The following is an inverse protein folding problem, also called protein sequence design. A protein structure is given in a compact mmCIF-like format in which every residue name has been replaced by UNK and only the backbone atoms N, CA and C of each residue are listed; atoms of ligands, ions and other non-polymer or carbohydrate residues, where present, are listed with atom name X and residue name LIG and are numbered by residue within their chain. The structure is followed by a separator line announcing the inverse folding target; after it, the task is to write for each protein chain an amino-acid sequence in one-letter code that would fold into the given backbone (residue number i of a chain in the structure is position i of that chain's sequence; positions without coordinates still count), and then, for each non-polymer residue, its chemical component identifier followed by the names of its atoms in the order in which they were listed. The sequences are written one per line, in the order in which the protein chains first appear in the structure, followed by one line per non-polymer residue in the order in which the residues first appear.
data_IF_736279877365
#
_entry.id   IF_736279877365
#
_cell.length_a   1.000
_cell.length_b   1.000
_cell.length_c   1.000
_cell.angle_alpha   90.00
_cell.angle_beta   90.00
_cell.angle_gamma   90.00
#
_symmetry.space_group_name_H-M   'P 1'
#
loop_
_entity.id
_entity.type
_entity.pdbx_description
1 polymer ?
#
# COMPACT_ATOMS: atom_id res chain seq x y z
N UNK A 1 68.96 -5.00 -5.60
CA UNK A 1 67.58 -5.55 -4.66
C UNK A 1 66.73 -4.20 -4.47
N UNK A 2 65.90 -3.86 -4.93
CA UNK A 2 64.59 -2.84 -4.70
C UNK A 2 64.48 -1.62 -5.18
N UNK A 3 63.13 -1.24 -5.75
CA UNK A 3 63.05 -0.54 -6.70
C UNK A 3 61.80 -0.39 -7.75
N UNK A 4 61.08 -0.83 -7.49
CA UNK A 4 59.90 -0.38 -8.41
C UNK A 4 58.53 -0.80 -7.40
N UNK A 5 58.54 1.37 -6.50
CA UNK A 5 57.12 1.56 -6.25
C UNK A 5 56.31 1.71 -7.86
N UNK A 6 55.48 1.18 -7.94
CA UNK A 6 54.18 1.27 -9.06
C UNK A 6 53.38 2.33 -8.54
N UNK A 7 54.03 3.35 -9.43
CA UNK A 7 53.45 4.96 -9.22
C UNK A 7 52.21 4.71 -9.76
N UNK A 8 50.75 4.42 -8.43
CA UNK A 8 49.36 4.54 -9.21
C UNK A 8 49.07 5.77 -10.01
N UNK A 9 49.04 5.55 -11.53
CA UNK A 9 48.87 6.78 -12.24
C UNK A 9 47.45 7.35 -11.75
N UNK A 10 47.57 9.02 -11.56
CA UNK A 10 46.00 9.70 -11.50
C UNK A 10 44.80 9.31 -12.01
N UNK A 11 44.99 8.90 -13.28
CA UNK A 11 43.83 8.40 -13.40
C UNK A 11 42.84 6.88 -13.14
N UNK A 12 44.12 5.74 -12.30
CA UNK A 12 43.65 5.16 -12.03
C UNK A 12 43.08 5.33 -10.35
N UNK A 13 43.83 6.35 -10.05
CA UNK A 13 42.95 7.07 -8.23
C UNK A 13 41.66 7.57 -8.20
N UNK A 14 41.76 8.19 -9.65
CA UNK A 14 40.01 8.94 -9.86
C UNK A 14 39.03 8.13 -10.62
N UNK A 15 39.96 6.72 -10.75
CA UNK A 15 38.65 5.89 -11.65
C UNK A 15 38.52 4.80 -10.14
N UNK A 16 38.99 4.59 -8.68
CA UNK A 16 38.80 3.89 -7.82
C UNK A 16 38.30 4.97 -7.12
N UNK A 17 38.41 6.30 -6.95
CA UNK A 17 37.70 6.83 -6.16
C UNK A 17 36.21 7.48 -6.10
N UNK A 18 36.68 7.56 -7.76
CA UNK A 18 34.44 7.47 -8.50
C UNK A 18 34.09 6.14 -8.09
N UNK A 19 34.44 4.88 -8.56
CA UNK A 19 33.55 3.98 -7.79
C UNK A 19 33.21 3.70 -6.34
N UNK A 20 34.50 4.19 -5.40
CA UNK A 20 34.30 4.05 -4.49
C UNK A 20 33.07 5.29 -3.90
N UNK A 21 32.80 6.68 -3.81
CA UNK A 21 31.72 7.60 -4.17
C UNK A 21 30.64 6.97 -4.56
N UNK A 22 30.54 6.10 -5.60
CA UNK A 22 29.03 5.26 -6.62
C UNK A 22 28.63 4.18 -5.48
N UNK A 23 29.48 3.43 -4.77
CA UNK A 23 29.30 2.38 -4.24
C UNK A 23 28.40 3.10 -2.68
N UNK A 24 29.47 4.19 -2.47
CA UNK A 24 28.65 4.49 -0.65
C UNK A 24 27.08 5.25 -1.17
N UNK A 25 27.15 6.34 -2.12
CA UNK A 25 25.53 6.48 -2.64
C UNK A 25 24.90 5.25 -3.06
N UNK A 26 24.92 4.15 -3.30
CA UNK A 26 24.38 2.88 -3.58
C UNK A 26 23.57 2.54 -2.28
N UNK A 27 24.91 2.60 -1.33
CA UNK A 27 24.92 1.96 -0.05
C UNK A 27 23.30 3.18 1.06
N UNK A 28 23.66 4.19 0.72
CA UNK A 28 22.91 5.22 1.34
C UNK A 28 21.64 5.12 1.15
N UNK A 29 21.09 5.03 -0.71
CA UNK A 29 19.91 4.68 -0.98
C UNK A 29 19.50 3.57 -0.99
N UNK A 30 20.08 2.10 -0.76
CA UNK A 30 19.48 0.82 0.04
C UNK A 30 19.11 1.57 1.52
N UNK A 31 20.36 1.56 2.18
CA UNK A 31 19.57 2.00 4.24
C UNK A 31 18.97 2.84 3.72
N UNK A 32 18.24 4.10 3.16
CA UNK A 32 17.61 4.90 2.75
C UNK A 32 16.18 3.83 3.27
N UNK A 33 16.25 4.07 1.67
CA UNK A 33 14.52 2.66 1.41
C UNK A 33 14.40 1.44 2.63
N UNK A 34 15.20 0.89 2.94
CA UNK A 34 15.58 0.07 4.34
C UNK A 34 14.79 0.82 5.56
N UNK A 35 15.45 1.88 5.82
CA UNK A 35 14.62 2.22 6.76
C UNK A 35 13.07 3.10 6.50
N UNK A 36 12.93 3.50 5.27
CA UNK A 36 11.46 3.94 4.88
C UNK A 36 10.46 2.18 5.00
N UNK A 37 11.13 1.33 4.59
CA UNK A 37 10.16 0.36 4.23
C UNK A 37 10.27 -0.15 5.50
N UNK A 38 11.12 -0.23 6.40
CA UNK A 38 10.81 -0.54 8.00
C UNK A 38 9.63 0.20 8.65
N UNK A 39 10.23 1.72 8.41
CA UNK A 39 8.92 2.41 9.43
C UNK A 39 7.60 1.99 8.64
N UNK A 40 7.20 2.15 7.48
CA UNK A 40 5.67 1.47 6.59
C UNK A 40 5.29 0.06 7.18
N UNK A 41 6.77 -0.48 7.05
CA UNK A 41 5.63 -1.89 7.69
C UNK A 41 5.70 -1.92 9.62
N UNK A 42 6.74 -1.21 10.10
CA UNK A 42 6.56 -1.22 11.28
C UNK A 42 5.74 -0.37 12.19
N UNK A 43 4.80 0.66 11.73
CA UNK A 43 4.51 1.89 11.94
C UNK A 43 5.51 2.50 13.22
N UNK A 44 6.68 2.89 12.64
CA UNK A 44 7.35 3.82 13.19
C UNK A 44 8.53 4.75 12.55
N UNK A 45 8.66 5.99 13.59
CA UNK A 45 9.62 6.85 12.80
C UNK A 45 11.19 7.07 13.31
N UNK A 46 11.59 5.65 12.72
CA UNK A 46 13.26 6.12 12.50
C UNK A 46 13.54 7.12 11.28
N UNK A 47 15.07 7.63 11.60
CA UNK A 47 15.56 8.92 10.61
C UNK A 47 16.51 7.56 10.11
N UNK A 48 17.03 7.65 8.91
CA UNK A 48 18.75 7.00 8.34
C UNK A 48 19.78 7.56 9.20
N UNK A 49 19.74 8.93 9.71
CA UNK A 49 20.83 9.14 11.27
C UNK A 49 21.13 8.33 12.12
N UNK A 50 19.56 7.89 12.37
CA UNK A 50 19.21 6.64 13.90
C UNK A 50 20.16 5.99 13.73
N UNK A 51 19.65 5.47 12.67
CA UNK A 51 20.39 3.55 11.81
C UNK A 51 22.07 3.86 11.56
N UNK A 52 22.31 5.12 11.25
CA UNK A 52 23.75 5.35 11.04
C UNK A 52 24.80 5.92 12.62
N UNK A 53 24.10 5.84 13.54
CA UNK A 53 24.63 6.57 15.00
C UNK A 53 25.07 7.61 14.57
N UNK A 54 24.51 8.87 13.72
CA UNK A 54 25.17 10.00 13.09
C UNK A 54 25.54 10.26 11.98
N UNK A 55 26.50 10.95 12.24
CA UNK A 55 26.82 11.61 10.53
C UNK A 55 27.25 11.06 9.43
N UNK A 56 26.70 11.25 8.70
CA UNK A 56 27.00 10.70 7.26
C UNK A 56 28.21 11.09 6.85
N UNK A 57 28.86 11.81 7.27
CA UNK A 57 30.32 12.35 7.12
C UNK A 57 31.98 11.63 6.44
N UNK A 58 31.44 10.38 7.17
CA UNK A 58 32.83 9.45 7.45
C UNK A 58 32.27 7.89 7.57
N UNK A 59 31.90 7.80 6.26
CA UNK A 59 30.51 6.33 6.14
C UNK A 59 32.16 5.00 6.16
N UNK A 60 32.49 4.61 7.53
CA UNK A 60 33.46 3.36 7.24
C UNK A 60 32.76 2.27 7.42
N UNK A 61 33.05 0.79 6.69
CA UNK A 61 32.82 -0.42 7.04
C UNK A 61 31.99 -1.08 8.03
N UNK A 62 32.48 0.20 9.29
CA UNK A 62 32.21 -0.39 10.56
C UNK A 62 30.65 0.49 11.41
N UNK A 63 30.97 1.59 10.48
CA UNK A 63 29.34 2.13 10.61
C UNK A 63 28.64 1.53 9.69
N UNK A 64 28.66 0.86 8.56
CA UNK A 64 27.45 0.55 7.91
C UNK A 64 27.12 -0.81 8.37
N UNK A 65 28.27 -1.71 8.79
CA UNK A 65 28.17 -2.89 9.73
C UNK A 65 26.89 -2.65 10.85
N UNK A 66 27.36 -1.58 11.68
CA UNK A 66 26.61 -0.94 12.91
C UNK A 66 25.02 -0.93 12.33
N UNK A 67 24.48 0.09 11.34
CA UNK A 67 23.66 0.29 10.92
C UNK A 67 22.57 -0.83 10.13
N UNK A 68 23.52 -1.67 9.43
CA UNK A 68 22.47 -3.09 9.11
C UNK A 68 22.01 -3.91 11.06
N UNK A 69 22.99 -4.31 11.72
CA UNK A 69 23.02 -4.44 13.19
C UNK A 69 21.77 -4.15 13.88
N UNK A 70 21.88 -2.66 13.54
CA UNK A 70 20.62 -1.71 13.92
C UNK A 70 19.29 -2.06 13.16
N UNK A 71 19.55 -2.09 12.26
CA UNK A 71 18.12 -1.93 11.25
C UNK A 71 17.37 -3.84 11.74
N UNK A 72 18.36 -4.72 11.68
CA UNK A 72 18.17 -6.00 12.23
C UNK A 72 17.84 -6.06 13.44
N UNK A 73 18.22 -5.57 14.39
CA UNK A 73 17.99 -5.42 15.73
C UNK A 73 16.24 -4.91 15.87
N UNK A 74 15.59 -3.64 15.18
CA UNK A 74 14.97 -2.80 15.56
C UNK A 74 13.60 -3.16 14.50
N UNK A 75 14.10 -4.51 13.58
CA UNK A 75 12.97 -5.35 12.70
C UNK A 75 12.63 -6.71 13.63
N UNK A 76 14.13 -7.04 14.80
CA UNK A 76 13.21 -8.18 15.45
C UNK A 76 12.57 -7.92 16.76
N UNK A 77 12.86 -6.56 16.97
CA UNK A 77 11.68 -6.06 18.58
C UNK A 77 10.62 -5.82 17.99
N UNK A 78 10.22 -5.10 16.52
CA UNK A 78 9.18 -5.12 16.02
C UNK A 78 8.08 -6.22 15.56
N UNK A 79 9.04 -7.02 15.28
CA UNK A 79 8.35 -8.64 15.25
C UNK A 79 8.02 -9.26 16.16
N UNK A 80 8.75 -8.83 17.50
CA UNK A 80 7.76 -9.20 18.56
C UNK A 80 6.88 -8.47 19.27
N UNK A 81 6.54 -7.26 18.84
CA UNK A 81 5.83 -6.34 19.37
C UNK A 81 4.46 -6.25 18.76
N UNK A 82 4.45 -6.39 17.63
CA UNK A 82 3.27 -6.98 16.50
C UNK A 82 2.55 -8.20 17.22
N UNK A 83 3.54 -9.49 17.18
CA UNK A 83 3.07 -10.57 17.58
C UNK A 83 2.15 -11.07 16.72
N UNK A 84 1.39 -12.67 16.93
CA UNK A 84 0.93 -13.35 16.19
C UNK A 84 -0.13 -12.96 15.92
N UNK A 85 -1.23 -12.00 16.17
CA UNK A 85 -2.35 -12.03 16.64
C UNK A 85 -3.05 -11.19 15.53
N UNK A 86 -2.14 -11.26 14.62
CA UNK A 86 -2.93 -10.29 13.06
C UNK A 86 -4.29 -11.37 12.72
N UNK A 87 -5.59 -10.38 12.46
CA UNK A 87 -6.37 -11.06 12.26
C UNK A 87 -7.06 -10.75 11.10
N UNK A 88 -7.42 -11.36 10.23
CA UNK A 88 -7.98 -11.29 8.65
C UNK A 88 -9.56 -11.01 8.31
N UNK A 89 -9.92 -10.00 7.93
CA UNK A 89 -11.46 -9.55 7.17
C UNK A 89 -11.63 -10.02 5.95
N UNK A 90 -12.95 -10.18 6.02
CA UNK A 90 -13.85 -10.68 6.85
C UNK A 90 -13.27 -12.26 7.13
N UNK A 91 -13.60 -12.86 8.73
CA UNK A 91 -13.31 -13.76 9.11
C UNK A 91 -13.62 -15.07 8.72
N UNK A 92 -14.64 -15.14 7.72
CA UNK A 92 -14.97 -16.35 6.75
C UNK A 92 -15.06 -16.00 5.53
N UNK A 93 -14.31 -15.03 5.17
CA UNK A 93 -13.83 -14.78 3.84
C UNK A 93 -15.45 -14.83 2.78
N UNK A 94 -16.31 -14.47 3.38
CA UNK A 94 -17.82 -14.15 2.72
C UNK A 94 -17.85 -12.28 1.93
N UNK A 95 -17.70 -11.65 3.52
CA UNK A 95 -18.30 -9.87 2.79
C UNK A 95 -17.35 -9.55 3.59
N UNK A 96 -16.55 -8.75 3.10
CA UNK A 96 -15.66 -7.72 3.47
C UNK A 96 -16.28 -6.62 3.96
N UNK A 97 -15.46 -5.64 4.13
CA UNK A 97 -15.84 -4.49 4.92
C UNK A 97 -16.35 -3.73 3.92
N UNK A 98 -17.49 -3.27 4.22
CA UNK A 98 -18.21 -2.02 2.86
C UNK A 98 -18.51 -0.70 3.59
N UNK A 99 -17.79 -0.34 2.31
CA UNK A 99 -17.76 1.57 2.10
C UNK A 99 -18.96 1.97 0.96
N UNK A 100 -20.26 2.58 1.25
CA UNK A 100 -21.15 3.07 0.35
C UNK A 100 -20.74 4.19 -0.22
N UNK A 101 -20.33 4.74 -1.46
CA UNK A 101 -20.64 6.46 -1.78
C UNK A 101 -21.51 6.99 -1.52
N UNK A 102 -21.41 8.35 -1.18
CA UNK A 102 -22.11 9.15 -1.11
C UNK A 102 -23.08 9.70 -1.97
N UNK A 103 -24.18 10.21 -2.10
CA UNK A 103 -25.51 10.50 -3.26
C UNK A 103 -24.37 11.79 -4.20
N UNK A 104 -23.65 12.87 -3.59
CA UNK A 104 -22.62 13.27 -4.89
C UNK A 104 -21.95 12.22 -5.59
N UNK A 105 -21.15 11.46 -4.51
CA UNK A 105 -20.33 10.80 -5.59
C UNK A 105 -20.89 9.62 -6.36
N UNK A 106 -22.06 9.54 -6.13
CA UNK A 106 -22.95 8.46 -6.59
C UNK A 106 -23.37 9.02 -7.92
N UNK A 107 -23.76 10.75 -8.04
CA UNK A 107 -23.84 11.53 -9.16
C UNK A 107 -22.93 11.59 -10.30
N UNK A 108 -21.63 12.13 -9.35
CA UNK A 108 -19.90 11.67 -10.45
C UNK A 108 -20.01 10.59 -11.38
N UNK A 109 -20.22 8.99 -10.05
CA UNK A 109 -20.20 7.80 -11.08
C UNK A 109 -20.98 8.18 -12.13
N UNK A 110 -22.37 8.14 -12.28
CA UNK A 110 -23.37 8.45 -13.30
C UNK A 110 -23.21 9.11 -14.74
N UNK A 111 -22.61 10.55 -14.12
CA UNK A 111 -22.06 11.19 -15.02
C UNK A 111 -21.04 11.08 -15.74
N UNK A 112 -19.64 10.86 -15.33
CA UNK A 112 -18.49 10.75 -15.48
C UNK A 112 -18.21 9.68 -15.97
N UNK A 113 -18.46 8.18 -15.12
CA UNK A 113 -18.15 6.88 -14.96
C UNK A 113 -16.44 6.35 -14.04
N UNK A 114 -16.76 7.80 -13.49
CA UNK A 114 -15.98 7.37 -12.18
C UNK A 114 -16.29 8.28 -10.79
N UNK A 115 -15.87 7.70 -9.49
CA UNK A 115 -15.88 9.00 -8.77
C UNK A 115 -14.43 8.82 -7.63
N UNK A 116 -14.26 9.62 -6.85
CA UNK A 116 -13.35 9.66 -6.06
C UNK A 116 -14.21 9.52 -4.77
N UNK A 117 -13.50 8.87 -3.58
CA UNK A 117 -14.12 8.75 -2.47
C UNK A 117 -12.83 8.59 -1.22
N UNK A 118 -12.68 9.49 -0.39
CA UNK A 118 -11.75 9.95 0.76
C UNK A 118 -12.58 8.93 1.94
N UNK A 119 -11.51 7.55 2.60
CA UNK A 119 -11.83 7.35 3.58
C UNK A 119 -11.16 7.69 4.67
N UNK A 120 -12.19 8.20 5.60
CA UNK A 120 -10.91 8.95 6.75
C UNK A 120 -10.32 7.60 7.92
N UNK A 121 -9.60 8.17 8.48
CA UNK A 121 -9.11 7.70 9.72
C UNK A 121 -9.76 8.20 10.75
N UNK A 122 -10.08 6.46 11.34
CA UNK A 122 -11.10 7.35 13.09
C UNK A 122 -10.12 6.86 14.01
N UNK A 123 -9.85 7.43 15.13
CA UNK A 123 -9.27 6.76 16.46
C UNK A 123 -10.30 6.26 17.11
N UNK A 124 -9.25 5.06 17.87
CA UNK A 124 -10.46 4.02 18.71
C UNK A 124 -11.58 4.79 19.27
N UNK A 125 -11.28 6.11 19.91
CA UNK A 125 -12.26 6.74 20.55
C UNK A 125 -13.52 7.26 19.90
N UNK A 126 -13.46 7.45 18.42
CA UNK A 126 -15.07 8.52 17.91
C UNK A 126 -15.18 7.93 16.90
N UNK A 127 -17.10 7.93 17.18
CA UNK A 127 -17.54 7.69 16.08
C UNK A 127 -17.72 6.36 15.10
N UNK A 128 -19.12 5.62 15.07
CA UNK A 128 -19.36 4.47 14.05
C UNK A 128 -19.38 5.26 12.45
N UNK A 129 -18.66 6.12 12.10
CA UNK A 129 -18.34 6.84 10.46
C UNK A 129 -17.22 6.21 9.87
N UNK A 130 -16.63 5.77 10.29
CA UNK A 130 -15.69 5.03 9.31
C UNK A 130 -15.88 3.22 9.38
N UNK A 131 -15.70 3.10 8.28
CA UNK A 131 -16.27 1.50 7.88
C UNK A 131 -15.37 0.55 9.20
N UNK A 132 -13.87 0.95 9.41
CA UNK A 132 -12.37 0.51 9.98
C UNK A 132 -12.67 0.77 11.09
N UNK A 133 -13.62 1.25 11.91
CA UNK A 133 -13.85 1.85 13.72
C UNK A 133 -13.12 0.63 14.45
N UNK A 134 -12.65 0.90 15.50
CA UNK A 134 -11.55 0.00 16.08
C UNK A 134 -11.05 -1.12 15.67
N UNK A 135 -10.35 -0.85 14.84
CA UNK A 135 -9.46 -1.92 13.83
C UNK A 135 -8.08 -0.67 13.70
N UNK A 136 -6.90 -1.45 14.02
CA UNK A 136 -5.42 -1.21 14.21
C UNK A 136 -5.05 -1.53 12.89
N UNK A 137 -3.90 -0.64 12.66
CA UNK A 137 -2.95 -1.31 11.35
C UNK A 137 -3.42 -2.17 10.57
N UNK A 138 -4.75 -1.34 9.87
CA UNK A 138 -5.22 -2.21 8.61
C UNK A 138 -4.78 -2.34 7.37
N UNK A 139 -4.50 -3.32 6.96
CA UNK A 139 -3.85 -3.89 5.72
C UNK A 139 -4.50 -4.27 4.42
N UNK A 140 -5.04 -4.15 3.27
CA UNK A 140 -5.93 -4.42 2.67
C UNK A 140 -4.90 -5.56 1.52
N UNK A 141 -5.45 -6.56 1.22
CA UNK A 141 -5.25 -7.43 0.59
C UNK A 141 -6.12 -7.44 -1.10
N UNK A 142 -7.28 -7.06 -0.68
CA UNK A 142 -8.39 -6.82 -2.12
C UNK A 142 -9.02 -5.59 -1.93
N UNK A 143 -9.70 -5.27 -2.96
CA UNK A 143 -10.68 -4.24 -2.95
C UNK A 143 -11.38 -4.56 -4.28
N UNK A 144 -12.93 -4.51 -3.95
CA UNK A 144 -13.99 -4.83 -5.11
C UNK A 144 -14.97 -3.88 -5.46
N UNK A 145 -15.59 -3.55 -5.95
CA UNK A 145 -16.38 -2.22 -6.55
C UNK A 145 -17.81 -2.77 -7.23
N UNK A 146 -18.94 -3.07 -6.56
CA UNK A 146 -19.93 -3.32 -7.03
C UNK A 146 -20.97 -2.07 -7.17
N UNK A 147 -21.14 -2.18 -8.79
CA UNK A 147 -22.49 -1.43 -9.17
C UNK A 147 -23.52 -1.38 -9.02
N UNK A 148 -24.93 -1.80 -7.96
CA UNK A 148 -25.98 -1.94 -8.12
C UNK A 148 -26.83 -1.01 -8.79
N UNK A 149 -27.60 -2.15 -9.21
CA UNK A 149 -28.53 -1.06 -10.60
C UNK A 149 -27.73 -0.47 -11.84
N UNK A 150 -26.67 -0.62 -11.83
CA UNK A 150 -25.89 -0.74 -13.25
C UNK A 150 -26.71 -1.86 -14.36
N UNK A 151 -26.72 -1.64 -15.65
CA UNK A 151 -27.56 -2.66 -16.84
C UNK A 151 -26.42 -2.77 -17.75
N UNK A 152 -26.47 -3.32 -18.02
CA UNK A 152 -25.55 -3.34 -19.92
C UNK A 152 -26.67 -3.49 -21.02
N UNK A 153 -26.27 -2.40 -21.80
CA UNK A 153 -27.02 -1.62 -23.31
C UNK A 153 -27.41 -2.93 -24.03
N UNK A 154 -28.58 -2.30 -24.83
CA UNK A 154 -28.74 -3.40 -25.74
C UNK A 154 -27.79 -3.85 -26.62
N UNK A 155 -27.71 -5.12 -27.58
CA UNK A 155 -26.91 -5.32 -27.81
C UNK A 155 -25.25 -5.09 -27.54
N UNK A 156 -24.63 -5.70 -26.10
CA UNK A 156 -23.58 -5.56 -25.78
C UNK A 156 -23.49 -6.93 -26.09
N UNK A 157 -21.97 -7.55 -26.24
CA UNK A 157 -21.50 -9.12 -26.35
C UNK A 157 -21.85 -9.15 -25.09
N UNK A 158 -21.90 -8.66 -23.77
CA UNK A 158 -21.74 -9.79 -22.27
C UNK A 158 -21.78 -9.03 -21.60
N UNK A 159 -22.18 -9.34 -20.38
CA UNK A 159 -22.59 -8.50 -18.76
C UNK A 159 -21.27 -8.48 -18.28
N UNK A 160 -20.15 -8.37 -18.37
CA UNK A 160 -18.97 -8.05 -17.67
C UNK A 160 -19.22 -6.07 -17.69
N UNK A 161 -18.46 -6.16 -16.70
CA UNK A 161 -17.99 -4.49 -16.54
C UNK A 161 -16.41 -4.58 -15.82
N UNK A 162 -15.89 -3.98 -16.31
CA UNK A 162 -14.28 -3.72 -15.94
C UNK A 162 -14.19 -2.09 -15.14
N UNK A 163 -13.29 -2.11 -14.04
CA UNK A 163 -13.24 -0.99 -13.32
C UNK A 163 -11.91 -1.31 -12.60
N UNK A 164 -11.42 0.21 -12.65
CA UNK A 164 -10.07 0.14 -12.55
C UNK A 164 -10.24 1.21 -10.78
N UNK A 165 -9.78 0.41 -10.08
CA UNK A 165 -9.32 1.14 -8.62
C UNK A 165 -8.22 1.54 -8.28
N UNK A 166 -7.64 3.00 -7.95
CA UNK A 166 -6.59 3.60 -7.38
C UNK A 166 -7.01 3.39 -6.67
N UNK A 167 -5.76 3.47 -5.32
CA UNK A 167 -5.09 3.84 -4.24
C UNK A 167 -4.46 5.28 -4.96
N UNK A 168 -4.74 6.20 -3.91
CA UNK A 168 -4.04 7.67 -4.28
C UNK A 168 -2.40 7.51 -3.93
N UNK A 169 -2.10 6.65 -3.36
CA UNK A 169 -0.78 6.44 -2.75
C UNK A 169 -0.27 7.63 -1.51
N UNK A 170 -1.24 8.75 -1.23
CA UNK A 170 -1.02 8.98 0.35
C UNK A 170 -1.90 8.28 1.23
N UNK A 171 -1.26 8.19 2.48
CA UNK A 171 -1.98 7.30 3.20
C UNK A 171 -1.89 7.45 4.24
N UNK A 172 -2.88 7.11 5.56
CA UNK A 172 -2.44 7.25 7.08
C UNK A 172 -2.80 5.58 7.74
N UNK A 173 -2.18 6.09 8.43
CA UNK A 173 -2.09 4.29 9.35
C UNK A 173 -2.09 4.10 10.57
N UNK A 174 -2.69 3.79 11.20
CA UNK A 174 -2.69 4.04 12.33
C UNK A 174 -2.66 2.49 13.66
N UNK A 175 -1.20 2.87 14.29
CA UNK A 175 -0.91 1.66 15.65
C UNK A 175 -1.97 1.17 16.27
N UNK A 176 -1.26 0.11 16.97
CA UNK A 176 -2.23 -0.56 18.41
C UNK A 176 -1.93 0.68 19.33
N UNK A 177 -1.42 1.47 19.28
CA UNK A 177 -1.15 2.12 20.83
C UNK A 177 -2.09 3.80 20.05
N UNK A 178 -2.71 4.02 18.91
CA UNK A 178 -3.34 5.04 18.92
C UNK A 178 -2.76 6.10 17.94
N UNK A 179 -1.41 5.72 17.77
CA UNK A 179 -0.51 6.64 17.24
C UNK A 179 -0.77 6.57 15.59
N UNK A 180 -0.89 7.84 15.00
CA UNK A 180 -1.31 8.08 13.32
C UNK A 180 0.34 8.39 12.51
N UNK A 181 0.57 7.35 11.70
CA UNK A 181 1.39 7.42 10.77
C UNK A 181 1.05 8.04 9.94
N UNK A 182 1.85 9.03 8.54
CA UNK A 182 1.48 9.24 7.42
C UNK A 182 2.35 8.74 6.29
N UNK A 183 2.14 8.09 5.59
CA UNK A 183 3.22 7.52 4.59
C UNK A 183 2.33 8.37 3.02
N UNK A 184 3.86 7.82 2.21
CA UNK A 184 3.97 9.11 0.67
C UNK A 184 4.37 7.53 0.02
N UNK A 185 3.35 6.95 -1.32
CA UNK A 185 4.00 6.12 -1.93
C UNK A 185 3.45 5.92 -3.62
N UNK A 186 3.98 5.80 -4.54
CA UNK A 186 3.45 5.85 -5.92
C UNK A 186 2.06 5.15 -5.38
N UNK A 187 1.06 5.90 -6.72
CA UNK A 187 -0.17 5.50 -6.82
C UNK A 187 -0.92 4.17 -7.20
N UNK A 188 -1.40 3.23 -6.61
CA UNK A 188 -1.70 2.05 -7.20
C UNK A 188 -2.85 1.62 -7.56
N UNK A 189 -2.77 1.16 -9.35
CA UNK A 189 -4.20 1.02 -9.58
C UNK A 189 -4.51 -0.56 -10.21
N UNK A 190 -5.63 -1.16 -9.86
CA UNK A 190 -5.96 -2.45 -9.83
C UNK A 190 -7.27 -2.77 -10.81
N UNK A 191 -7.47 -3.50 -11.64
CA UNK A 191 -8.44 -4.22 -11.74
C UNK A 191 -9.63 -4.62 -11.62
N UNK A 192 -10.50 -4.55 -11.18
CA UNK A 192 -11.74 -5.32 -10.83
C UNK A 192 -13.04 -5.51 -11.91
N UNK A 193 -12.98 -7.24 -12.28
CA UNK A 193 -14.08 -7.45 -13.11
C UNK A 193 -15.11 -8.49 -12.67
N UNK A 194 -16.41 -8.18 -13.12
CA UNK A 194 -17.32 -9.10 -12.52
C UNK A 194 -18.27 -8.99 -13.66
N UNK A 195 -19.17 -9.97 -13.43
CA UNK A 195 -20.94 -10.13 -14.02
C UNK A 195 -21.41 -8.97 -13.75
N UNK A 196 -22.34 -8.07 -14.15
CA UNK A 196 -23.90 -7.22 -13.47
C UNK A 196 -24.99 -8.52 -12.95
N UNK A 197 -24.90 -9.06 -13.93
CA UNK A 197 -26.42 -10.33 -13.32
C UNK A 197 -25.98 -11.05 -12.12
N UNK A 198 -25.26 -11.39 -11.86
CA UNK A 198 -25.06 -12.15 -10.53
C UNK A 198 -23.69 -12.17 -9.73
N UNK A 199 -23.21 -11.26 -10.09
CA UNK A 199 -22.31 -10.83 -9.68
C UNK A 199 -20.02 -12.09 -9.72
N UNK A 200 -20.68 -12.38 -10.32
CA UNK A 200 -19.63 -13.14 -10.58
C UNK A 200 -18.06 -12.54 -10.85
N UNK A 201 -17.39 -13.28 -9.55
CA UNK A 201 -16.08 -11.94 -10.14
C UNK A 201 -15.21 -12.88 -10.90
N UNK A 202 -14.92 -12.00 -12.58
CA UNK A 202 -13.97 -12.79 -13.27
C UNK A 202 -12.44 -12.19 -12.89
N UNK A 203 -12.60 -10.86 -12.25
CA UNK A 203 -10.81 -10.48 -12.01
C UNK A 203 -11.27 -9.95 -10.83
N UNK A 204 -10.11 -10.51 -9.64
CA UNK A 204 -10.57 -10.27 -7.99
C UNK A 204 -9.41 -9.27 -7.64
N UNK A 205 -9.52 -7.66 -7.14
CA UNK A 205 -8.96 -6.51 -7.42
C UNK A 205 -7.86 -6.58 -6.24
N UNK A 206 -6.73 -7.26 -6.40
CA UNK A 206 -6.11 -8.00 -5.62
C UNK A 206 -5.00 -7.40 -5.51
N UNK A 207 -4.45 -6.42 -4.39
CA UNK A 207 -3.55 -5.12 -3.74
C UNK A 207 -1.98 -6.50 -3.26
N UNK A 208 -2.03 -7.20 -3.58
CA UNK A 208 -1.17 -8.21 -3.29
C UNK A 208 -1.07 -9.23 -2.20
N UNK A 209 -2.28 -9.90 -2.78
CA UNK A 209 -2.72 -11.64 -1.81
C UNK A 209 -2.10 -12.54 -3.46
N UNK A 210 -0.97 -12.78 -3.34
CA UNK A 210 -0.66 -13.56 -3.90
C UNK A 210 -1.41 -14.98 -3.40
N UNK A 211 -1.93 -15.96 -4.06
CA UNK A 211 -2.58 -17.37 -3.79
C UNK A 211 -2.48 -17.41 -2.62
N UNK A 212 -3.38 -18.04 -1.87
CA UNK A 212 -3.48 -18.66 -0.34
C UNK A 212 -2.26 -19.66 -0.51
N UNK A 213 -1.11 -18.94 0.66
CA UNK A 213 0.12 -19.75 0.60
C UNK A 213 1.41 -19.08 0.44
N UNK A 214 1.54 -18.05 -0.24
CA UNK A 214 2.19 -16.72 -1.22
C UNK A 214 2.55 -15.74 0.03
N UNK A 215 3.87 -15.84 0.39
CA UNK A 215 4.70 -14.82 1.23
C UNK A 215 4.48 -14.00 0.48
N UNK A 216 3.88 -12.29 0.67
CA UNK A 216 3.68 -11.48 -0.58
C UNK A 216 5.23 -10.39 0.33
N UNK A 217 6.32 -10.18 -0.39
CA UNK A 217 7.61 -9.80 -0.09
C UNK A 217 6.83 -8.50 0.32
N UNK A 218 5.89 -7.80 -0.26
CA UNK A 218 5.88 -6.19 0.14
C UNK A 218 4.68 -6.21 1.23
N UNK A 219 5.19 -4.91 2.32
CA UNK A 219 3.59 -4.50 2.95
C UNK A 219 2.41 -3.87 2.69
N UNK A 220 1.50 -4.19 2.50
CA UNK A 220 0.19 -3.59 2.20
C UNK A 220 0.15 -2.59 2.66
N UNK A 221 -0.80 -1.98 1.68
CA UNK A 221 -1.95 -0.64 1.79
C UNK A 221 -2.62 -0.26 2.78
N UNK A 222 -3.10 0.42 3.13
CA UNK A 222 -3.69 1.32 4.12
C UNK A 222 -5.40 1.17 3.64
N UNK A 223 -6.64 1.49 3.99
CA UNK A 223 -7.50 2.04 3.42
C UNK A 223 -7.74 3.26 3.60
N UNK A 224 -7.20 4.04 4.29
CA UNK A 224 -7.47 5.57 4.35
C UNK A 224 -6.61 6.08 3.34
N UNK A 225 -7.64 6.30 2.60
CA UNK A 225 -6.62 7.12 1.47
C UNK A 225 -7.93 7.75 0.57
N UNK A 226 -7.54 8.62 -0.53
CA UNK A 226 -8.61 8.78 -1.39
C UNK A 226 -8.69 7.56 -2.82
N UNK A 227 -9.66 7.39 -2.72
CA UNK A 227 -9.62 6.16 -3.80
C UNK A 227 -10.79 6.49 -5.13
N UNK A 228 -9.75 6.68 -6.43
CA UNK A 228 -10.58 6.59 -7.58
C UNK A 228 -11.42 5.25 -8.05
N UNK A 229 -12.06 5.29 -8.21
CA UNK A 229 -13.21 4.11 -9.07
C UNK A 229 -13.72 5.15 -9.91
N UNK A 230 -13.12 3.70 -11.25
CA UNK A 230 -13.25 4.22 -12.66
C UNK A 230 -13.75 3.17 -13.37
N UNK A 231 -15.02 3.23 -14.09
CA UNK A 231 -15.64 2.22 -15.38
C UNK A 231 -14.42 2.27 -16.47
N UNK A 232 -13.76 1.58 -16.95
CA UNK A 232 -12.83 1.31 -18.06
C UNK A 232 -13.47 1.77 -19.00
N UNK A 233 -12.56 2.58 -20.19
CA UNK A 233 -13.06 3.40 -21.39
C UNK A 233 -14.06 2.41 -22.26
N UNK A 234 -13.50 0.83 -22.27
CA UNK A 234 -13.62 0.29 -23.52
C UNK A 234 -15.12 -0.64 -23.12
N UNK A 235 -15.54 -0.14 -21.95
CA UNK A 235 -16.67 -0.59 -21.12
C UNK A 235 -17.47 0.31 -20.97
N UNK A 236 -17.64 1.43 -21.44
CA UNK A 236 -18.65 2.03 -21.27
C UNK A 236 -19.49 2.80 -22.26
N UNK A 237 -19.14 2.62 -23.75
CA UNK A 237 -20.24 2.15 -24.48
C UNK A 237 -20.97 1.12 -24.38
N UNK A 238 -20.87 0.15 -23.72
CA UNK A 238 -21.88 -0.99 -23.24
C UNK A 238 -22.84 -0.91 -21.70
N UNK A 239 -22.28 -0.79 -21.01
CA UNK A 239 -22.50 -0.10 -19.64
C UNK A 239 -23.57 0.79 -20.00
N UNK A 240 -25.12 0.93 -19.15
CA UNK A 240 -25.31 1.80 -18.74
C UNK A 240 -26.28 2.55 -17.04
N UNK A 241 -25.74 3.24 -16.78
CA UNK A 241 -25.62 4.17 -15.41
C UNK A 241 -26.58 4.44 -15.05
N UNK A 242 -27.57 4.63 -15.88
CA UNK A 242 -28.84 5.83 -15.76
C UNK A 242 -29.53 5.00 -14.63
N UNK A 243 -29.66 3.84 -13.86
CA UNK A 243 -30.22 3.34 -13.18
C UNK A 243 -29.57 3.31 -11.85
N UNK A 244 -28.46 3.35 -11.89
CA UNK A 244 -27.29 3.13 -10.86
C UNK A 244 -27.61 3.51 -9.22
N UNK A 245 -28.16 2.80 -8.28
CA UNK A 245 -28.23 2.72 -7.08
C UNK A 245 -27.81 3.09 -5.86
N UNK A 246 -26.74 2.34 -5.89
CA UNK A 246 -25.41 2.31 -4.86
C UNK A 246 -24.70 1.55 -5.68
N UNK A 247 -23.42 2.15 -5.23
CA UNK A 247 -22.07 1.99 -5.49
C UNK A 247 -21.49 1.17 -3.73
N UNK A 248 -20.55 0.57 -3.92
CA UNK A 248 -20.41 -0.67 -2.40
C UNK A 248 -18.74 -1.04 -3.09
N UNK A 249 -18.03 -0.16 -2.53
CA UNK A 249 -16.21 -0.59 -1.96
C UNK A 249 -16.31 -1.58 -0.92
N UNK A 250 -15.86 -3.30 -1.37
CA UNK A 250 -15.77 -4.03 -0.61
C UNK A 250 -14.30 -4.46 -0.06
N UNK A 251 -13.55 -4.10 0.92
CA UNK A 251 -12.65 -3.92 1.59
C UNK A 251 -12.16 -5.71 1.99
N UNK A 252 -11.25 -5.82 1.56
CA UNK A 252 -10.39 -7.47 2.47
C UNK A 252 -9.17 -7.06 2.89
N UNK A 253 -8.37 -8.29 3.61
CA UNK A 253 -7.12 -7.45 4.27
C UNK A 253 -7.07 -8.28 6.08
N UNK A 254 -5.96 -7.93 6.71
CA UNK A 254 -5.72 -7.76 7.60
C UNK A 254 -5.69 -6.76 9.19
N UNK A 255 -5.80 -6.95 9.85
CA UNK A 255 -6.15 -5.83 10.78
C UNK A 255 -5.41 -6.81 12.43
N UNK A 256 -5.07 -5.61 13.16
CA UNK A 256 -5.09 -5.73 14.77
C UNK A 256 -6.05 -5.46 15.40
N UNK A 257 -6.29 -5.79 16.65
CA UNK A 257 -7.14 -4.58 17.63
C UNK A 257 -5.88 -3.57 18.38
N UNK A 258 -6.32 -2.42 19.04
CA UNK A 258 -6.33 -1.45 19.98
C UNK A 258 -5.35 -2.27 21.13
N UNK A 259 -4.46 -1.97 21.48
CA UNK A 259 -4.12 -2.20 23.12
C UNK A 259 -5.34 -1.77 23.81
N UNK A 260 -5.61 -2.12 24.58
CA UNK A 260 -6.20 -2.36 25.84
C UNK A 260 -5.55 -1.59 26.95
#
# INVERSE_FOLDING_TARGET
MIGMMTEVSPEHTGFVARMYFDAIAQIFEMLYLTTRAYNFWALEHIQLSDVLGGSVKEVTYAGLLSAQNRILGLYKDAVGHFGTNCSYFPANQQKGISFKLTPLQLGFMKTNYEAMVNIPLQKHEADAKSPFAGLANVRITKVRCFLNGAKVKPGAPNSEVLLNITHSGQEQLISRDNAIYDFHHDKREVPFRYDLNDATIVIDGSFGESLQGEKTPYALFGPYTTWKIEVDKSFRSRIDLSELEEVTLEFHGTCYSFHT
#
